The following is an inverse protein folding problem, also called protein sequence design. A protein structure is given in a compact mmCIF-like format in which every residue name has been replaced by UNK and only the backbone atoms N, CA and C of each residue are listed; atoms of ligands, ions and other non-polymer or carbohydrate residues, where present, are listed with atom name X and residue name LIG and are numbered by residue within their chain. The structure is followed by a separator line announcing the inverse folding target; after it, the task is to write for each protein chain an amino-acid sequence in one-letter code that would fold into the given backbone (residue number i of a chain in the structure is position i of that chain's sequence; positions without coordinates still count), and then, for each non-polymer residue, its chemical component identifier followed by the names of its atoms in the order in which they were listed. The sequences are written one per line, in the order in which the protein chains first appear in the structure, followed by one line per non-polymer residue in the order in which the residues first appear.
data_IF_069419914209
#
_entry.id   IF_069419914209
#
_cell.length_a   1.000
_cell.length_b   1.000
_cell.length_c   1.000
_cell.angle_alpha   90.00
_cell.angle_beta   90.00
_cell.angle_gamma   90.00
#
_symmetry.space_group_name_H-M   'P 1'
#
loop_
_entity.id
_entity.type
_entity.pdbx_description
1 polymer ?
#
# COMPACT_ATOMS: atom_id res chain seq x y z
N UNK A 1 4.66 31.05 -21.82
CA UNK A 1 3.59 30.62 -21.42
C UNK A 1 2.99 29.07 -21.84
N UNK A 2 3.75 28.33 -21.31
CA UNK A 2 3.20 26.73 -21.65
C UNK A 2 1.66 26.74 -21.71
N UNK A 3 1.42 26.06 -23.62
CA UNK A 3 -0.02 25.98 -23.58
C UNK A 3 -0.45 24.49 -23.31
N UNK A 4 -0.93 24.57 -21.97
CA UNK A 4 -1.60 23.12 -21.53
C UNK A 4 -2.73 22.49 -22.10
N UNK A 5 -2.67 23.01 -23.36
CA UNK A 5 -4.19 22.38 -23.80
C UNK A 5 -3.24 21.74 -25.52
N UNK A 6 -2.29 22.17 -25.81
CA UNK A 6 -1.72 21.71 -27.31
C UNK A 6 -2.36 20.46 -27.37
N UNK A 7 -3.19 20.07 -28.43
CA UNK A 7 -3.46 18.99 -29.03
C UNK A 7 -1.76 18.19 -29.56
N UNK A 8 -1.13 19.01 -29.94
CA UNK A 8 0.23 18.37 -30.22
C UNK A 8 1.40 17.94 -29.00
N UNK A 9 0.70 17.77 -27.90
CA UNK A 9 1.06 17.20 -26.60
C UNK A 9 0.71 15.92 -26.25
N UNK A 10 1.70 14.79 -25.64
CA UNK A 10 0.82 13.29 -25.47
C UNK A 10 -0.17 13.64 -24.42
N UNK A 11 0.18 14.43 -23.97
CA UNK A 11 -1.22 14.84 -22.79
C UNK A 11 -2.34 15.42 -23.46
N UNK A 12 -2.37 16.28 -24.16
CA UNK A 12 -3.33 16.97 -25.08
C UNK A 12 -4.08 15.70 -26.35
N UNK A 13 -3.29 14.87 -26.66
CA UNK A 13 -3.92 13.73 -27.90
C UNK A 13 -4.65 13.10 -26.46
N UNK A 14 -4.06 12.21 -25.81
CA UNK A 14 -4.81 11.29 -24.63
C UNK A 14 -5.62 11.65 -24.45
N UNK A 15 -5.89 13.21 -23.60
CA UNK A 15 -7.40 13.56 -23.32
C UNK A 15 -8.48 13.70 -24.67
N UNK A 16 -7.77 14.18 -25.99
CA UNK A 16 -8.35 14.50 -26.92
C UNK A 16 -8.89 13.12 -27.72
N UNK A 17 -8.82 12.06 -26.91
CA UNK A 17 -9.11 10.30 -27.51
C UNK A 17 -10.24 9.90 -26.41
N UNK A 18 -11.35 9.18 -27.03
CA UNK A 18 -12.65 8.55 -26.10
C UNK A 18 -11.58 7.33 -24.91
N UNK A 19 -12.28 7.50 -24.15
CA UNK A 19 -11.59 6.62 -22.63
C UNK A 19 -11.75 5.47 -23.10
N UNK A 20 -10.96 4.16 -23.23
CA UNK A 20 -10.94 3.17 -23.67
C UNK A 20 -11.20 2.28 -21.84
N UNK A 21 -10.95 3.02 -20.86
CA UNK A 21 -10.72 2.72 -19.69
C UNK A 21 -12.59 2.49 -19.45
N UNK A 22 -13.25 1.07 -18.75
CA UNK A 22 -14.02 1.06 -18.33
C UNK A 22 -14.04 0.63 -17.05
N UNK A 23 -14.30 1.73 -16.18
CA UNK A 23 -14.32 1.68 -14.52
C UNK A 23 -15.29 0.51 -13.88
N UNK A 24 -16.29 0.43 -14.42
CA UNK A 24 -17.70 -0.44 -13.73
C UNK A 24 -17.42 -2.25 -14.15
N UNK A 25 -16.52 -2.56 -14.76
CA UNK A 25 -16.23 -3.97 -15.56
C UNK A 25 -15.17 -4.65 -14.18
N UNK A 26 -14.58 -3.60 -13.88
CA UNK A 26 -13.19 -4.03 -13.00
C UNK A 26 -13.46 -3.48 -11.37
N UNK A 27 -13.41 -4.36 -10.53
CA UNK A 27 -13.55 -4.53 -9.13
C UNK A 27 -11.77 -3.43 -8.18
N UNK A 28 -11.01 -3.84 -9.27
CA UNK A 28 -9.44 -3.57 -8.93
C UNK A 28 -9.60 -2.21 -10.14
N UNK A 29 -8.78 -0.86 -9.78
CA UNK A 29 -8.25 -0.89 -10.75
C UNK A 29 -6.68 -0.21 -10.34
N UNK A 30 -5.65 -0.01 -10.69
CA UNK A 30 -4.61 0.28 -10.23
C UNK A 30 -4.37 1.60 -11.25
N UNK A 31 -3.56 2.76 -10.79
CA UNK A 31 -2.67 3.69 -11.31
C UNK A 31 -1.76 3.61 -11.35
N UNK A 32 -0.65 3.31 -12.19
CA UNK A 32 0.65 3.15 -11.97
C UNK A 32 1.69 4.78 -12.36
N UNK A 33 1.85 5.54 -11.11
CA UNK A 33 2.30 6.89 -11.32
C UNK A 33 3.68 6.39 -11.55
N UNK A 34 4.54 5.13 -12.20
CA UNK A 34 5.79 4.94 -11.97
C UNK A 34 6.52 5.30 -12.84
N UNK A 35 7.56 5.91 -13.18
CA UNK A 35 8.20 6.47 -13.92
C UNK A 35 7.75 8.49 -14.55
N UNK A 36 7.13 8.74 -13.60
CA UNK A 36 6.05 9.98 -13.89
C UNK A 36 6.89 10.98 -12.71
N UNK A 37 7.72 12.00 -13.25
CA UNK A 37 7.95 12.89 -12.60
C UNK A 37 6.79 13.38 -11.42
N UNK A 38 6.81 13.77 -10.24
CA UNK A 38 6.09 14.68 -9.44
C UNK A 38 5.77 16.13 -9.98
N UNK A 39 4.74 16.97 -9.95
CA UNK A 39 4.10 17.41 -10.70
C UNK A 39 4.08 17.70 -12.00
N UNK A 40 4.35 17.08 -12.94
CA UNK A 40 4.23 16.75 -14.23
C UNK A 40 2.95 16.64 -14.66
N UNK A 41 2.96 17.26 -15.84
CA UNK A 41 1.29 17.29 -16.55
C UNK A 41 0.57 16.26 -16.51
N UNK A 42 1.50 15.06 -16.91
CA UNK A 42 1.14 13.68 -16.87
C UNK A 42 0.79 13.30 -15.39
N UNK A 43 1.45 13.55 -14.83
CA UNK A 43 0.91 13.15 -13.28
C UNK A 43 -0.37 13.65 -13.07
N UNK A 44 -0.37 14.84 -12.91
CA UNK A 44 -1.49 15.90 -12.63
C UNK A 44 -2.73 15.25 -13.31
N UNK A 45 -2.44 14.78 -14.62
CA UNK A 45 -3.58 14.38 -15.67
C UNK A 45 -4.15 12.89 -15.29
N UNK A 46 -3.44 11.98 -14.65
CA UNK A 46 -3.51 10.95 -13.89
C UNK A 46 -3.95 10.66 -12.75
N UNK A 47 -3.84 11.99 -11.84
CA UNK A 47 -4.53 11.98 -10.78
C UNK A 47 -5.87 12.66 -11.01
N UNK A 48 -6.18 13.30 -11.72
CA UNK A 48 -7.82 13.74 -12.03
C UNK A 48 -7.94 12.57 -13.09
N UNK A 49 -7.44 11.54 -13.49
CA UNK A 49 -8.34 10.61 -13.80
C UNK A 49 -8.85 9.56 -13.01
N UNK A 50 -7.57 9.28 -11.73
CA UNK A 50 -8.04 8.55 -11.10
C UNK A 50 -9.10 9.03 -9.81
N UNK A 51 -9.28 10.32 -8.99
CA UNK A 51 -10.26 11.06 -9.08
C UNK A 51 -11.68 10.60 -9.55
N UNK A 52 -11.70 10.76 -11.11
CA UNK A 52 -12.94 10.78 -11.86
C UNK A 52 -13.60 9.42 -11.85
N UNK A 53 -12.54 8.49 -11.79
CA UNK A 53 -13.14 7.22 -11.52
C UNK A 53 -13.24 6.43 -10.49
N UNK A 54 -12.91 7.21 -9.33
CA UNK A 54 -12.93 6.96 -7.60
C UNK A 54 -14.33 7.52 -7.47
N UNK A 55 -14.49 8.67 -8.03
CA UNK A 55 -16.45 8.95 -8.05
C UNK A 55 -17.06 8.04 -8.72
N UNK A 56 -16.96 7.36 -9.84
CA UNK A 56 -17.61 6.95 -10.88
C UNK A 56 -18.04 5.84 -9.87
N UNK A 57 -16.64 4.87 -9.44
CA UNK A 57 -16.98 3.69 -8.48
C UNK A 57 -17.74 4.08 -7.41
N UNK A 58 -18.40 4.71 -6.62
CA UNK A 58 -18.57 4.89 -6.08
C UNK A 58 -20.28 5.60 -5.56
N UNK A 59 -20.62 5.69 -7.22
CA UNK A 59 -21.78 5.60 -7.55
C UNK A 59 -22.89 4.66 -8.09
N UNK A 60 -21.49 3.48 -8.79
CA UNK A 60 -22.13 2.26 -8.64
C UNK A 60 -21.83 0.96 -8.11
N UNK A 61 -21.10 1.50 -6.76
CA UNK A 61 -20.98 0.49 -5.70
C UNK A 61 -20.89 1.15 -4.35
N UNK A 62 -21.74 0.10 -3.19
CA UNK A 62 -21.68 1.09 -1.50
C UNK A 62 -20.50 1.17 -1.27
N UNK A 63 -19.78 0.98 -1.13
CA UNK A 63 -18.05 1.15 -0.37
C UNK A 63 -17.55 0.87 -1.93
N UNK A 64 -16.12 2.02 -2.19
CA UNK A 64 -15.56 2.42 -2.46
C UNK A 64 -14.01 3.02 -1.92
N UNK A 65 -12.75 1.75 -2.05
CA UNK A 65 -12.20 2.79 -1.26
C UNK A 65 -10.77 2.38 -2.19
N UNK A 66 -10.36 4.15 -2.01
CA UNK A 66 -9.63 4.76 -2.69
C UNK A 66 -8.36 4.92 -2.01
N UNK A 67 -7.30 4.07 -2.19
CA UNK A 67 -6.02 4.08 -1.81
C UNK A 67 -4.81 5.01 -2.40
N UNK A 68 -3.61 5.32 -1.50
CA UNK A 68 -2.72 6.70 -2.32
C UNK A 68 -1.64 6.31 -1.79
N UNK A 69 -0.84 5.32 -2.30
CA UNK A 69 0.67 4.99 -2.10
C UNK A 69 1.47 6.13 -2.10
N UNK A 70 2.48 5.90 -1.29
CA UNK A 70 3.99 7.37 -1.31
C UNK A 70 2.70 8.31 -1.29
N UNK A 71 1.97 8.73 -0.38
CA UNK A 71 1.27 10.42 -0.60
C UNK A 71 1.78 11.39 -0.61
N UNK A 72 3.27 11.50 0.37
CA UNK A 72 4.10 12.49 -0.11
C UNK A 72 4.31 13.11 -0.96
N UNK A 73 4.26 12.36 -1.82
CA UNK A 73 5.02 12.38 -3.38
C UNK A 73 3.59 13.39 -3.99
N UNK A 74 2.28 13.03 -4.16
CA UNK A 74 1.41 13.42 -4.57
C UNK A 74 0.97 14.78 -3.78
N UNK A 75 1.52 14.72 -2.51
CA UNK A 75 0.92 16.15 -1.77
C UNK A 75 1.56 17.50 -2.15
N UNK A 76 2.75 17.45 -2.88
CA UNK A 76 3.43 18.22 -3.72
C UNK A 76 2.91 19.63 -3.74
N UNK A 77 1.22 18.75 -4.89
CA UNK A 77 0.75 19.47 -5.53
C UNK A 77 -0.52 19.65 -5.09
N UNK A 78 -0.67 20.95 -4.49
CA UNK A 78 -1.94 21.35 -3.76
C UNK A 78 -3.60 21.42 -4.64
N UNK A 79 -3.47 21.27 -5.70
CA UNK A 79 -4.76 20.75 -6.60
C UNK A 79 -5.09 19.33 -6.23
N UNK A 80 -3.81 18.27 -6.39
CA UNK A 80 -3.99 17.47 -6.13
C UNK A 80 -4.82 16.75 -4.71
N UNK A 81 -4.12 17.36 -3.43
CA UNK A 81 -4.32 17.35 -2.18
C UNK A 81 -5.63 17.75 -2.25
N UNK A 82 -6.15 18.52 -2.66
CA UNK A 82 -7.32 19.18 -2.71
C UNK A 82 -8.34 18.35 -3.24
N UNK A 83 -8.75 17.40 -4.27
CA UNK A 83 -8.95 16.64 -4.77
C UNK A 83 -9.14 15.30 -3.73
N UNK A 84 -8.38 14.97 -2.96
CA UNK A 84 -8.29 14.03 -1.84
C UNK A 84 -9.02 14.58 -0.70
N UNK A 85 -9.39 15.61 -0.68
CA UNK A 85 -9.57 15.77 0.80
C UNK A 85 -11.81 16.25 0.04
N UNK A 86 -11.69 16.40 -1.70
CA UNK A 86 -13.24 16.34 -1.65
C UNK A 86 -13.47 14.96 -1.79
N UNK A 87 -12.65 14.06 -2.03
CA UNK A 87 -13.28 12.23 -1.77
C UNK A 87 -14.03 12.39 -0.46
N UNK A 88 -13.08 12.61 0.33
CA UNK A 88 -13.66 12.50 2.27
C UNK A 88 -14.63 13.09 2.82
N UNK A 89 -14.76 14.83 1.84
CA UNK A 89 -15.64 15.33 3.00
C UNK A 89 -16.93 15.84 1.73
N UNK A 90 -17.37 15.19 0.57
CA UNK A 90 -18.14 15.40 -0.10
C UNK A 90 -18.92 14.45 -0.52
N UNK A 91 -17.42 12.70 -1.36
CA UNK A 91 -18.19 11.91 -1.20
C UNK A 91 -17.75 10.66 -0.34
N UNK A 92 -17.57 10.75 1.25
CA UNK A 92 -17.38 9.91 2.14
C UNK A 92 -19.21 9.64 2.29
N UNK A 93 -20.62 10.61 2.16
CA UNK A 93 -21.57 9.85 2.38
C UNK A 93 -21.97 9.04 1.72
N UNK A 94 -21.30 8.45 -0.17
CA UNK A 94 -22.02 7.82 -0.93
C UNK A 94 -20.85 6.82 -1.23
N UNK A 95 -20.18 6.42 -0.02
CA UNK A 95 -19.44 4.98 0.26
C UNK A 95 -18.15 5.39 0.02
N UNK A 96 -17.68 6.63 -0.16
CA UNK A 96 -15.70 6.88 -0.43
C UNK A 96 -15.07 6.65 0.87
N UNK A 97 -13.94 5.52 0.81
CA UNK A 97 -13.28 6.05 1.76
C UNK A 97 -11.95 5.60 1.51
N UNK A 98 -11.03 6.82 1.77
CA UNK A 98 -10.10 7.13 1.20
C UNK A 98 -8.72 6.92 2.50
N UNK A 99 -7.62 6.07 1.70
CA UNK A 99 -6.81 5.22 2.69
C UNK A 99 -5.44 6.22 2.41
N UNK A 100 -4.37 7.12 3.07
CA UNK A 100 -3.10 7.47 2.57
C UNK A 100 -2.08 6.51 3.11
N UNK A 101 -1.27 6.33 2.38
CA UNK A 101 -0.06 5.32 2.68
C UNK A 101 1.15 6.21 2.48
N UNK A 102 1.93 6.95 3.44
CA UNK A 102 3.00 7.64 3.52
C UNK A 102 4.28 7.37 4.38
N UNK A 103 5.53 7.52 4.21
CA UNK A 103 6.22 7.16 5.05
C UNK A 103 6.60 8.99 6.07
N UNK A 104 6.05 9.91 5.65
CA UNK A 104 6.38 11.20 6.42
C UNK A 104 5.07 11.82 5.62
N UNK A 105 4.10 11.66 7.07
CA UNK A 105 2.92 12.45 7.39
C UNK A 105 3.32 14.02 7.26
N UNK A 106 4.16 14.49 7.96
CA UNK A 106 5.09 15.93 7.75
C UNK A 106 5.19 16.38 6.46
N UNK A 107 5.45 15.74 5.71
CA UNK A 107 5.62 15.92 3.96
C UNK A 107 4.17 16.20 3.43
N UNK A 108 3.21 15.52 3.99
CA UNK A 108 1.52 15.94 3.62
C UNK A 108 1.02 17.18 4.01
N UNK A 109 1.43 17.30 5.54
CA UNK A 109 0.92 18.64 6.52
C UNK A 109 1.88 19.70 5.91
N UNK A 110 2.87 19.67 5.17
CA UNK A 110 3.50 21.32 4.45
C UNK A 110 2.48 22.18 4.26
N UNK A 111 0.94 21.99 3.61
CA UNK A 111 0.14 23.11 3.14
C UNK A 111 -1.01 23.00 3.72
N UNK A 112 -1.74 24.12 3.80
CA UNK A 112 -2.94 24.13 4.68
C UNK A 112 -3.67 23.02 4.55
N UNK A 113 -4.27 22.83 3.16
CA UNK A 113 -4.57 21.84 2.53
C UNK A 113 -4.42 20.31 3.25
N UNK A 114 -3.19 19.77 3.05
CA UNK A 114 -2.91 18.56 3.67
C UNK A 114 -3.31 18.58 5.02
N UNK A 115 -2.89 19.57 5.76
CA UNK A 115 -3.30 19.91 7.33
C UNK A 115 -4.79 19.09 7.45
N UNK A 116 -5.49 20.17 6.32
CA UNK A 116 -7.08 20.13 6.32
C UNK A 116 -7.53 18.67 6.05
N UNK A 117 -6.52 17.73 5.31
CA UNK A 117 -7.13 16.49 4.97
C UNK A 117 -6.54 15.36 6.10
N UNK A 118 -5.56 15.75 6.49
CA UNK A 118 -4.83 14.59 8.10
C UNK A 118 -5.96 14.89 9.40
N UNK A 119 -6.52 16.21 9.54
CA UNK A 119 -7.48 16.42 10.31
C UNK A 119 -8.56 15.81 10.04
N UNK A 120 -9.47 15.37 8.85
CA UNK A 120 -10.53 14.41 8.44
C UNK A 120 -10.27 12.82 8.30
N UNK A 121 -8.62 12.63 8.78
CA UNK A 121 -8.95 11.18 8.66
C UNK A 121 -8.63 10.94 10.20
N UNK A 122 -9.68 10.06 10.41
CA UNK A 122 -10.44 9.44 11.78
C UNK A 122 -9.70 8.25 12.49
N UNK A 123 -9.35 7.51 11.42
CA UNK A 123 -7.72 6.49 11.55
C UNK A 123 -7.01 6.20 11.14
N UNK A 124 -6.00 6.44 12.56
CA UNK A 124 -4.52 6.14 11.64
C UNK A 124 -4.00 5.06 11.95
N UNK A 125 -3.21 4.56 11.50
CA UNK A 125 -2.18 3.12 11.95
C UNK A 125 -0.70 3.82 11.76
N UNK A 126 0.00 3.86 12.97
CA UNK A 126 1.34 3.96 13.07
C UNK A 126 2.70 2.95 13.32
N UNK A 127 3.14 2.85 12.23
CA UNK A 127 4.04 1.58 12.53
C UNK A 127 5.15 2.25 13.16
N UNK A 128 6.53 1.24 13.21
CA UNK A 128 7.36 1.51 13.95
C UNK A 128 8.48 2.93 13.00
N UNK A 129 8.85 3.61 13.86
CA UNK A 129 9.42 4.98 13.43
C UNK A 129 10.54 5.10 14.01
N UNK A 130 11.30 6.42 13.82
CA UNK A 130 12.64 7.00 14.04
C UNK A 130 11.99 7.81 15.17
N UNK A 131 13.65 7.93 16.39
CA UNK A 131 13.53 8.70 17.24
C UNK A 131 13.06 10.72 17.03
N UNK A 132 13.76 10.77 15.42
CA UNK A 132 13.93 12.04 15.50
C UNK A 132 12.83 12.16 14.75
N UNK A 133 11.19 11.60 14.79
CA UNK A 133 10.19 11.89 14.24
C UNK A 133 9.23 12.23 15.10
N UNK A 134 9.33 11.50 15.89
CA UNK A 134 8.92 11.61 17.19
C UNK A 134 7.94 12.56 18.03
N UNK A 135 8.57 13.68 17.89
CA UNK A 135 8.11 15.07 17.86
C UNK A 135 6.79 15.43 16.91
N UNK A 136 7.13 16.13 15.69
CA UNK A 136 6.69 15.85 14.32
C UNK A 136 5.59 15.26 14.54
N UNK A 137 6.08 13.83 14.04
CA UNK A 137 4.18 13.21 14.05
C UNK A 137 3.44 13.01 15.31
N UNK A 138 3.18 13.41 16.61
CA UNK A 138 2.56 13.71 17.62
C UNK A 138 2.10 14.94 17.47
N UNK A 139 2.53 15.85 16.79
CA UNK A 139 2.02 17.34 16.58
C UNK A 139 1.37 17.02 15.19
N UNK A 140 1.91 16.28 14.31
CA UNK A 140 1.04 16.69 12.58
C UNK A 140 0.24 15.39 13.10
N UNK A 141 -0.05 14.45 13.50
CA UNK A 141 -1.14 13.37 13.69
C UNK A 141 -2.10 13.93 14.84
N UNK A 142 -1.41 14.30 15.77
CA UNK A 142 -2.36 14.78 16.95
C UNK A 142 -2.21 13.71 17.80
N UNK A 143 -1.39 12.73 18.17
CA UNK A 143 -1.00 11.31 18.98
C UNK A 143 -0.08 12.16 20.07
N UNK A 144 -0.58 11.87 21.62
CA UNK A 144 0.04 11.77 22.87
C UNK A 144 1.55 11.52 22.93
N UNK A 145 2.61 12.60 22.83
CA UNK A 145 3.95 11.96 22.55
C UNK A 145 4.42 10.61 23.19
N UNK A 146 3.89 10.31 24.84
CA UNK A 146 4.05 9.37 25.15
C UNK A 146 3.58 8.11 24.89
N UNK A 147 2.67 7.70 23.53
CA UNK A 147 2.61 6.93 22.95
C UNK A 147 3.03 7.04 21.68
N UNK A 148 3.43 7.78 20.74
CA UNK A 148 4.36 8.11 19.49
C UNK A 148 5.87 7.53 20.17
N UNK A 149 6.04 7.81 21.47
CA UNK A 149 7.76 7.32 21.71
C UNK A 149 7.59 5.58 22.12
N UNK A 150 6.75 5.09 22.45
CA UNK A 150 6.76 3.72 21.98
C UNK A 150 6.63 3.47 20.56
N UNK A 151 6.66 3.86 19.96
CA UNK A 151 6.57 3.54 18.31
C UNK A 151 7.79 3.70 17.90
N UNK A 152 9.08 4.05 18.52
CA UNK A 152 9.91 4.32 18.62
C UNK A 152 10.67 3.27 18.88
N UNK A 153 10.22 2.55 19.66
CA UNK A 153 11.12 1.62 20.87
C UNK A 153 11.39 0.38 19.80
N UNK A 154 12.65 -0.73 20.34
CA UNK A 154 12.52 -1.49 19.33
C UNK A 154 11.70 -2.85 19.88
N UNK A 155 10.27 -2.56 20.71
CA UNK A 155 9.60 -3.23 20.78
C UNK A 155 8.71 -3.59 19.41
N UNK A 156 8.43 -2.34 18.84
CA UNK A 156 8.04 -2.06 17.38
C UNK A 156 8.43 -3.03 16.51
N UNK A 157 9.67 -3.28 16.28
CA UNK A 157 10.67 -3.48 15.46
C UNK A 157 9.78 -4.97 14.66
N UNK A 158 9.56 -5.34 13.50
CA UNK A 158 9.30 -6.34 13.37
C UNK A 158 10.12 -8.24 13.92
N UNK A 159 9.22 -8.33 14.81
CA UNK A 159 9.38 -9.76 15.19
C UNK A 159 9.51 -10.84 13.92
N UNK A 160 10.39 -11.26 13.34
CA UNK A 160 10.84 -12.22 12.74
C UNK A 160 10.48 -13.76 13.05
N UNK A 161 10.83 -14.13 14.11
CA UNK A 161 10.28 -14.92 14.92
C UNK A 161 9.23 -15.13 14.88
N UNK A 162 8.07 -14.72 15.33
CA UNK A 162 6.72 -14.33 15.45
C UNK A 162 6.11 -14.11 14.35
N UNK A 163 6.68 -13.41 13.13
CA UNK A 163 5.75 -12.62 11.91
C UNK A 163 4.98 -11.85 12.32
N UNK A 164 5.79 -10.55 13.55
CA UNK A 164 5.01 -10.04 13.46
C UNK A 164 5.53 -8.16 13.85
N UNK A 165 4.71 -7.50 13.62
CA UNK A 165 4.79 -6.00 13.89
C UNK A 165 4.04 -5.70 15.19
N UNK A 166 4.28 -4.39 15.86
CA UNK A 166 3.68 -4.05 16.73
C UNK A 166 3.07 -2.12 15.76
N UNK A 167 2.09 -2.17 16.27
CA UNK A 167 1.67 -0.98 15.89
C UNK A 167 0.59 -0.34 16.55
N UNK A 168 0.10 1.03 16.52
CA UNK A 168 -0.36 1.95 17.27
C UNK A 168 -1.62 2.32 16.51
N UNK A 169 -2.44 2.18 17.00
CA UNK A 169 -4.07 2.04 15.98
C UNK A 169 -4.75 3.49 17.02
N UNK A 170 -4.78 4.67 16.41
CA UNK A 170 -5.80 5.69 16.94
C UNK A 170 -7.03 5.73 15.61
N UNK A 171 -8.29 5.24 16.43
CA UNK A 171 -9.35 5.73 15.96
C UNK A 171 -10.48 6.61 16.94
N UNK A 172 -10.23 7.68 16.27
CA UNK A 172 -11.49 8.83 16.49
C UNK A 172 -11.35 8.78 17.96
N UNK A 173 -9.83 9.43 17.94
CA UNK A 173 -9.50 9.63 19.11
C UNK A 173 -9.06 8.80 20.49
N UNK A 174 -9.14 7.16 19.67
CA UNK A 174 -9.03 5.80 20.99
C UNK A 174 -7.52 5.63 20.67
N UNK A 175 -6.82 5.11 21.44
CA UNK A 175 -5.22 4.23 20.96
C UNK A 175 -5.32 3.59 21.79
N UNK A 176 -4.85 2.70 20.48
CA UNK A 176 -4.91 1.05 20.93
C UNK A 176 -3.83 0.00 20.32
N UNK A 177 -2.39 -0.06 20.90
CA UNK A 177 -1.24 -0.94 20.69
C UNK A 177 -1.89 -2.55 20.32
N UNK A 178 -1.44 -2.87 19.02
CA UNK A 178 -2.27 -4.35 18.30
C UNK A 178 -0.57 -5.07 17.86
N UNK A 179 -0.92 -6.23 18.07
CA UNK A 179 -0.23 -6.86 16.90
C UNK A 179 -0.10 -6.83 15.36
N UNK A 180 0.24 -6.39 14.67
CA UNK A 180 0.29 -6.88 13.25
C UNK A 180 0.87 -8.10 12.73
N UNK A 181 -0.23 -9.07 12.30
CA UNK A 181 0.54 -10.33 11.52
C UNK A 181 0.21 -10.49 9.77
N UNK A 182 1.15 -9.47 9.59
CA UNK A 182 0.84 -9.85 7.65
C UNK A 182 0.68 -11.43 7.28
N UNK A 183 0.51 -11.59 6.25
CA UNK A 183 0.02 -12.51 5.75
C UNK A 183 1.21 -13.02 4.97
N UNK A 184 2.22 -14.16 5.39
CA UNK A 184 3.24 -14.86 4.64
C UNK A 184 3.30 -14.89 3.16
N UNK A 185 1.93 -14.73 2.54
CA UNK A 185 2.42 -14.13 1.06
C UNK A 185 2.33 -12.95 0.56
N UNK A 186 1.60 -11.90 1.41
CA UNK A 186 1.84 -10.33 1.34
C UNK A 186 3.53 -10.40 1.60
N UNK A 187 4.13 -10.68 2.82
CA UNK A 187 5.93 -11.13 3.27
C UNK A 187 6.16 -11.41 1.97
N UNK A 188 6.13 -12.09 0.83
CA UNK A 188 7.16 -13.12 0.08
C UNK A 188 7.01 -11.44 -1.09
N UNK A 189 5.57 -11.44 -1.27
CA UNK A 189 5.40 -10.45 -2.59
C UNK A 189 6.40 -8.84 -2.36
N UNK A 190 6.30 -8.50 -1.01
CA UNK A 190 7.08 -7.27 -0.65
C UNK A 190 8.47 -8.01 -0.38
N UNK A 191 8.93 -9.45 -0.15
CA UNK A 191 10.49 -9.28 -0.11
C UNK A 191 11.58 -8.25 -0.96
N UNK A 192 12.33 -7.87 -0.88
CA UNK A 192 13.01 -7.06 -1.53
C UNK A 192 14.61 -6.50 -1.03
N UNK A 193 15.09 -7.21 -0.21
CA UNK A 193 16.12 -7.72 0.34
C UNK A 193 17.13 -8.72 -0.72
N UNK A 194 18.38 -7.87 -1.18
CA UNK A 194 19.75 -8.81 -2.51
C UNK A 194 18.62 -10.71 -1.78
N UNK A 195 19.17 -11.12 -0.81
CA UNK A 195 19.09 -12.73 -1.10
C UNK A 195 17.40 -13.41 -1.23
N UNK A 196 16.33 -12.19 -0.56
CA UNK A 196 14.90 -12.36 -0.94
C UNK A 196 14.47 -12.66 -2.12
N UNK A 197 15.09 -11.31 -2.75
CA UNK A 197 14.56 -11.05 -3.78
C UNK A 197 15.48 -11.99 -4.98
N UNK A 198 16.80 -12.46 -5.25
CA UNK A 198 17.32 -13.90 -6.05
C UNK A 198 16.34 -15.03 -5.82
N UNK A 199 15.74 -15.41 -4.46
CA UNK A 199 15.50 -16.22 -4.31
C UNK A 199 14.11 -16.63 -4.98
N UNK A 200 13.08 -15.69 -4.50
CA UNK A 200 12.16 -15.23 -4.90
C UNK A 200 11.38 -15.38 -6.43
N UNK A 201 12.74 -14.82 -7.30
CA UNK A 201 13.32 -15.15 -9.09
C UNK A 201 13.47 -16.54 -9.29
N UNK A 202 13.96 -17.02 -8.27
CA UNK A 202 14.33 -18.38 -8.34
C UNK A 202 13.40 -19.39 -8.57
N UNK A 203 12.65 -19.20 -7.53
CA UNK A 203 10.77 -20.15 -7.49
C UNK A 203 10.24 -19.59 -8.80
N UNK A 204 10.14 -18.09 -8.34
CA UNK A 204 9.23 -18.08 -10.30
C UNK A 204 9.85 -18.97 -11.69
N UNK A 205 11.13 -18.84 -11.55
CA UNK A 205 11.68 -19.42 -12.87
C UNK A 205 11.70 -21.04 -12.87
N UNK A 206 11.77 -21.84 -11.33
CA UNK A 206 11.50 -23.31 -11.36
C UNK A 206 10.34 -23.57 -11.74
N UNK A 207 9.33 -22.61 -10.79
CA UNK A 207 7.87 -23.20 -10.67
C UNK A 207 6.99 -22.32 -12.14
N UNK A 208 6.25 -23.38 -12.84
CA UNK A 208 5.98 -22.74 -13.93
C UNK A 208 4.12 -21.73 -13.62
N UNK A 209 3.95 -22.20 -12.59
CA UNK A 209 2.41 -21.64 -12.21
C UNK A 209 2.90 -20.32 -11.23
N UNK A 210 2.98 -19.26 -11.55
CA UNK A 210 3.31 -17.81 -10.91
C UNK A 210 2.75 -17.93 -9.73
N UNK A 211 1.63 -18.69 -9.19
CA UNK A 211 0.58 -18.02 -7.93
C UNK A 211 1.32 -19.31 -7.02
N UNK A 212 1.39 -20.68 -7.37
CA UNK A 212 2.11 -21.76 -6.78
C UNK A 212 3.63 -20.80 -6.61
N UNK A 213 4.77 -20.77 -7.39
CA UNK A 213 5.63 -20.00 -7.32
C UNK A 213 5.92 -19.17 -5.78
N UNK A 214 4.86 -18.21 -5.89
CA UNK A 214 5.00 -17.32 -4.71
C UNK A 214 4.35 -17.68 -2.91
N UNK A 215 2.91 -18.49 -3.38
CA UNK A 215 2.90 -19.60 -2.07
C UNK A 215 3.78 -21.01 -1.79
N UNK A 216 4.60 -20.89 -3.10
CA UNK A 216 5.81 -22.13 -2.20
C UNK A 216 7.07 -20.94 -1.55
N UNK A 217 7.59 -19.80 -2.12
CA UNK A 217 8.29 -19.11 -1.74
C UNK A 217 8.05 -18.52 -0.58
N UNK A 218 6.48 -18.27 0.16
CA UNK A 218 6.34 -17.69 1.11
C UNK A 218 6.62 -18.77 2.31
N UNK A 219 5.88 -20.05 2.13
CA UNK A 219 5.97 -21.83 3.09
C UNK A 219 7.61 -21.16 3.11
N UNK A 220 8.74 -20.99 2.32
CA UNK A 220 10.08 -20.84 2.37
C UNK A 220 10.07 -19.41 3.65
N UNK A 221 10.28 -18.46 2.89
CA UNK A 221 10.48 -17.45 3.99
C UNK A 221 9.94 -17.89 5.39
N UNK A 222 8.38 -18.21 5.55
CA UNK A 222 8.30 -18.76 6.91
C UNK A 222 9.17 -19.38 7.76
N UNK A 223 9.74 -20.35 6.94
CA UNK A 223 10.33 -21.57 7.28
C UNK A 223 11.56 -20.82 7.79
N UNK A 224 12.06 -19.82 7.01
CA UNK A 224 13.72 -19.07 7.72
C UNK A 224 13.38 -18.29 9.01
N UNK A 225 12.18 -17.75 8.64
CA UNK A 225 11.87 -16.62 9.84
C UNK A 225 11.94 -17.11 10.99
N UNK A 226 10.80 -18.08 11.38
CA UNK A 226 10.11 -18.64 12.37
C UNK A 226 12.14 -19.40 13.27
N UNK A 227 12.71 -19.70 12.32
CA UNK A 227 14.19 -20.38 12.70
C UNK A 227 15.46 -19.09 12.77
N UNK A 228 14.93 -18.26 12.82
CA UNK A 228 16.28 -17.05 12.57
C UNK A 228 17.01 -17.68 11.35
N UNK A 229 16.87 -17.76 10.17
CA UNK A 229 17.81 -18.39 9.35
C UNK A 229 17.41 -17.37 8.33
N UNK A 230 18.34 -16.75 7.24
CA UNK A 230 18.43 -15.68 6.56
C UNK A 230 18.02 -16.85 5.58
N UNK A 231 17.32 -15.89 4.45
CA UNK A 231 16.72 -16.37 2.87
C UNK A 231 18.34 -16.97 2.51
N UNK A 232 18.07 -17.44 1.55
CA UNK A 232 19.40 -17.88 0.45
C UNK A 232 18.53 -18.75 -0.90
N UNK A 233 19.17 -18.75 -1.85
CA UNK A 233 18.97 -19.69 -2.98
C UNK A 233 19.00 -20.58 -3.12
N UNK A 234 17.89 -21.38 -2.85
CA UNK A 234 17.86 -22.76 -3.42
C UNK A 234 18.07 -23.78 -4.14
N UNK A 235 18.38 -24.61 -4.27
CA UNK A 235 18.45 -25.44 -5.54
C UNK A 235 17.29 -26.09 -5.54
N UNK A 236 17.11 -26.38 -7.01
CA UNK A 236 15.68 -26.68 -7.89
C UNK A 236 14.92 -27.86 -6.89
N UNK A 237 15.75 -29.20 -6.79
CA UNK A 237 15.27 -29.58 -5.66
C UNK A 237 14.81 -29.80 -4.58
N UNK A 238 15.31 -28.86 -4.08
CA UNK A 238 14.71 -28.15 -2.68
C UNK A 238 13.51 -26.79 -2.78
N UNK A 239 13.31 -26.50 -4.00
CA UNK A 239 12.05 -25.86 -4.89
C UNK A 239 10.59 -26.73 -4.92
N UNK A 240 11.57 -27.54 -5.51
CA UNK A 240 10.20 -28.68 -5.80
C UNK A 240 9.52 -29.16 -4.72
N UNK A 241 10.13 -29.75 -3.98
CA UNK A 241 9.91 -30.09 -2.36
C UNK A 241 8.68 -28.68 -1.52
N UNK A 242 8.88 -27.82 -1.96
CA UNK A 242 8.03 -26.41 -1.49
C UNK A 242 6.90 -26.84 -2.21
N UNK A 243 6.76 -26.71 -3.83
CA UNK A 243 5.59 -27.07 -4.51
C UNK A 243 5.29 -27.83 -4.02
N UNK A 244 5.57 -29.40 -4.26
CA UNK A 244 4.72 -30.37 -3.58
C UNK A 244 3.89 -30.11 -2.33
N UNK A 245 4.24 -29.31 -1.45
CA UNK A 245 3.35 -29.45 -0.12
C UNK A 245 2.43 -28.07 -0.31
N UNK A 246 2.62 -27.21 -1.22
CA UNK A 246 1.70 -26.19 -1.54
C UNK A 246 0.26 -27.21 -2.13
N UNK A 247 0.41 -28.14 -2.93
CA UNK A 247 -0.54 -28.87 -3.60
C UNK A 247 -1.36 -30.24 -2.34
N UNK A 248 -0.30 -30.23 -1.44
CA UNK A 248 -0.74 -31.50 -0.23
C UNK A 248 -1.49 -30.83 0.65
N UNK A 249 -1.61 -29.06 0.64
CA UNK A 249 -2.49 -28.35 1.16
C UNK A 249 -3.99 -28.23 0.54
N UNK A 250 -4.12 -28.36 -0.53
CA UNK A 250 -5.20 -28.21 -0.85
C UNK A 250 -6.45 -29.33 -1.10
N UNK A 251 -5.47 -30.99 -1.15
CA UNK A 251 -5.64 -31.79 -0.69
C UNK A 251 -6.42 -32.19 0.41
N UNK A 252 -6.25 -31.81 1.68
CA UNK A 252 -6.84 -31.87 3.24
C UNK A 252 -8.17 -31.03 3.56
N UNK A 253 -8.07 -29.73 2.53
CA UNK A 253 -8.80 -28.95 2.87
C UNK A 253 -10.54 -29.24 2.23
N UNK A 254 -10.39 -29.99 0.76
CA UNK A 254 -11.41 -30.70 0.18
C UNK A 254 -11.98 -31.78 0.98
N UNK A 255 -11.18 -32.69 2.01
CA UNK A 255 -11.43 -33.56 2.78
C UNK A 255 -12.13 -33.40 4.21
N UNK A 256 -12.02 -31.94 4.74
CA UNK A 256 -12.65 -31.66 5.85
C UNK A 256 -13.71 -30.87 6.01
N UNK A 257 -13.91 -31.07 4.17
CA UNK A 257 -15.51 -30.47 3.65
C UNK A 257 -16.21 -30.72 3.31
N UNK A 258 -16.34 -32.63 3.84
CA UNK A 258 -17.37 -33.38 3.26
C UNK A 258 -17.89 -34.61 4.38
#
# INVERSE_FOLDING_TARGET
MSRKCDPNTSVGQAIARPSTVNPEETLLTVFSLRGLEPGSEEALAYCAGAYSIAIQKSLSYPISHVIVEEAQKAAQEPGVVRMMSDLITRYGKDGVRLGLVTNSFDKVAKSQAGRDLLDNITTKILGPITEASVGSLSETLNIPLDLVEQCASSAFYTDRKEGRMNVLLCDNGRHTFASFYPGWVSVALSASNRGERESKKRFLHVIANKYVAIAAFAMYIRYCFERGLEVQVLPDKQIQEFEKRCHLSSDTASKQAA
#
